data_IF_922545066209
#
_entry.id   IF_922545066209
#
_cell.length_a   1.000
_cell.length_b   1.000
_cell.length_c   1.000
_cell.angle_alpha   90.00
_cell.angle_beta   90.00
_cell.angle_gamma   90.00
#
_symmetry.space_group_name_H-M   'P 1'
#
loop_
_entity.id
_entity.type
_entity.pdbx_description
1 polymer ?
#
# COMPACT_ATOMS: atom_id res chain seq x y z
N UNK A 1 -38.99 85.37 45.98
CA UNK A 1 -38.82 84.91 45.22
C UNK A 1 -37.11 84.51 44.75
N UNK A 2 -36.25 86.00 44.63
CA UNK A 2 -35.27 85.78 44.52
C UNK A 2 -33.89 85.77 45.29
N UNK A 3 -33.99 85.21 46.49
CA UNK A 3 -32.92 84.75 47.19
C UNK A 3 -32.17 83.22 47.39
N UNK A 4 -33.44 82.44 46.97
CA UNK A 4 -33.18 80.75 46.71
C UNK A 4 -32.33 80.72 45.76
N UNK A 5 -32.90 81.48 44.19
CA UNK A 5 -31.54 81.12 43.35
C UNK A 5 -30.43 81.52 43.70
N UNK A 6 -30.04 82.46 44.35
CA UNK A 6 -28.27 82.43 44.55
C UNK A 6 -27.88 81.39 45.63
N UNK A 7 -28.57 80.69 45.96
CA UNK A 7 -28.10 79.49 46.75
C UNK A 7 -28.07 78.52 46.00
N UNK A 8 -28.28 77.98 44.92
CA UNK A 8 -28.35 77.18 43.76
C UNK A 8 -27.34 77.39 42.96
N UNK A 9 -26.93 78.58 42.42
CA UNK A 9 -25.99 78.84 41.30
C UNK A 9 -24.80 78.01 41.54
N UNK A 10 -23.81 78.07 42.56
CA UNK A 10 -22.99 77.41 42.83
C UNK A 10 -23.11 76.16 42.09
N UNK A 11 -24.22 75.34 42.51
CA UNK A 11 -24.17 73.65 42.44
C UNK A 11 -24.87 73.47 40.64
N UNK A 12 -25.18 74.79 40.48
CA UNK A 12 -25.30 74.13 38.96
C UNK A 12 -23.83 74.71 37.93
N UNK A 13 -22.96 75.60 38.38
CA UNK A 13 -21.86 75.85 38.15
C UNK A 13 -21.08 74.36 38.10
N UNK A 14 -20.81 74.24 39.22
CA UNK A 14 -20.71 72.90 39.48
C UNK A 14 -20.67 71.55 38.60
N UNK A 15 -22.71 71.67 38.84
CA UNK A 15 -22.95 70.59 37.54
C UNK A 15 -22.54 70.59 36.58
N UNK A 16 -22.64 71.76 36.21
CA UNK A 16 -21.79 72.40 34.27
C UNK A 16 -20.91 71.91 34.19
N UNK A 17 -19.78 72.40 35.12
CA UNK A 17 -18.42 71.55 35.20
C UNK A 17 -17.85 70.22 34.90
N UNK A 18 -18.93 69.72 35.86
CA UNK A 18 -18.54 68.37 35.96
C UNK A 18 -19.40 67.75 34.64
N UNK A 19 -20.39 67.86 34.13
CA UNK A 19 -20.73 67.93 32.90
C UNK A 19 -19.88 67.92 31.86
N UNK A 20 -19.18 69.17 31.42
CA UNK A 20 -18.12 69.46 30.56
C UNK A 20 -17.47 68.51 30.38
N UNK A 21 -16.36 68.06 31.62
CA UNK A 21 -15.54 67.12 32.07
C UNK A 21 -15.70 65.66 31.77
N UNK A 22 -17.06 65.26 31.87
CA UNK A 22 -17.90 64.19 31.66
C UNK A 22 -17.13 64.24 29.56
N UNK A 23 -17.73 65.34 29.23
CA UNK A 23 -17.85 65.29 27.88
C UNK A 23 -16.53 65.23 27.26
N UNK A 24 -15.79 66.59 27.81
CA UNK A 24 -14.24 65.85 27.47
C UNK A 24 -13.71 64.52 27.95
N UNK A 25 -13.66 64.15 28.49
CA UNK A 25 -13.25 62.52 28.88
C UNK A 25 -14.21 61.84 27.36
N UNK A 26 -15.52 61.61 27.57
CA UNK A 26 -15.61 61.21 26.41
C UNK A 26 -14.95 61.31 24.96
N UNK A 27 -14.87 62.61 24.74
CA UNK A 27 -13.88 63.20 23.40
C UNK A 27 -13.29 62.52 23.61
N UNK A 28 -11.71 62.42 24.36
CA UNK A 28 -10.82 61.61 24.36
C UNK A 28 -10.99 60.26 24.23
N UNK A 29 -11.55 59.81 25.10
CA UNK A 29 -11.73 58.34 25.10
C UNK A 29 -12.47 57.89 23.48
N UNK A 30 -13.26 58.65 22.89
CA UNK A 30 -13.92 58.32 21.06
C UNK A 30 -12.65 58.67 20.44
N UNK A 31 -12.75 59.98 20.49
CA UNK A 31 -11.27 60.52 19.24
C UNK A 31 -9.50 60.17 19.82
N UNK A 32 -9.03 59.49 20.60
CA UNK A 32 -7.60 59.31 21.44
C UNK A 32 -7.58 57.72 21.62
N UNK A 33 -8.50 57.68 22.37
CA UNK A 33 -8.33 56.00 23.28
C UNK A 33 -9.21 54.88 22.62
N UNK A 34 -10.35 54.75 22.29
CA UNK A 34 -10.36 53.78 20.92
C UNK A 34 -10.33 53.91 19.86
N UNK A 35 -9.63 54.55 19.34
CA UNK A 35 -8.53 54.40 17.97
C UNK A 35 -6.87 53.82 18.45
N UNK A 36 -6.63 54.13 19.68
CA UNK A 36 -5.58 53.69 20.24
C UNK A 36 -5.42 52.04 20.24
N UNK A 37 -6.74 51.47 20.83
CA UNK A 37 -7.18 50.54 21.30
C UNK A 37 -7.62 48.83 20.32
N UNK A 38 -7.95 49.68 18.77
CA UNK A 38 -8.29 49.22 17.69
C UNK A 38 -6.98 49.18 16.71
N UNK A 39 -6.16 48.04 17.13
CA UNK A 39 -5.00 47.88 16.25
C UNK A 39 -5.12 47.65 15.08
N UNK A 40 -4.86 48.54 14.00
CA UNK A 40 -5.49 48.53 12.85
C UNK A 40 -4.11 47.28 12.43
N UNK A 41 -4.43 45.87 12.57
CA UNK A 41 -3.53 45.08 11.66
C UNK A 41 -3.61 45.09 10.48
N UNK A 42 -2.49 45.33 9.80
CA UNK A 42 -2.22 45.01 8.26
C UNK A 42 -3.03 44.20 7.47
N UNK A 43 -3.30 44.20 5.93
CA UNK A 43 -4.60 43.53 5.61
C UNK A 43 -3.47 42.64 4.60
N UNK A 44 -2.65 41.26 4.49
CA UNK A 44 -2.10 40.55 3.82
C UNK A 44 -2.84 39.77 2.77
N UNK A 45 -2.49 39.33 1.57
CA UNK A 45 -3.10 39.01 0.75
C UNK A 45 -2.51 36.94 0.94
N UNK A 46 -3.90 36.01 1.19
CA UNK A 46 -3.35 34.85 1.76
C UNK A 46 -2.45 34.35 0.08
N UNK A 47 -1.42 33.57 0.63
CA UNK A 47 -0.25 32.95 -0.72
C UNK A 47 -0.86 31.46 -0.95
N UNK A 48 -0.51 31.45 -2.22
CA UNK A 48 -1.18 29.86 -2.11
C UNK A 48 -0.41 28.81 -2.26
N UNK A 49 -0.47 28.12 -0.89
CA UNK A 49 0.34 26.67 -0.82
C UNK A 49 0.03 25.30 -1.04
N UNK A 50 -1.29 24.98 -1.99
CA UNK A 50 -1.78 24.05 -2.37
C UNK A 50 -0.60 23.39 -3.57
N UNK A 51 -1.10 22.24 -3.49
CA UNK A 51 0.62 21.67 -3.97
C UNK A 51 1.75 21.51 -3.73
N UNK A 52 2.16 22.55 -2.76
CA UNK A 52 3.72 22.77 -2.18
C UNK A 52 3.87 21.75 -1.24
N UNK A 53 5.62 21.21 -0.92
CA UNK A 53 5.34 20.53 0.03
C UNK A 53 5.18 21.50 1.52
N UNK A 54 4.78 20.80 2.68
CA UNK A 54 4.11 21.02 3.99
C UNK A 54 5.33 22.35 4.70
N UNK A 55 6.35 21.44 4.17
CA UNK A 55 7.22 22.49 4.63
C UNK A 55 7.69 24.21 4.35
N UNK A 56 7.93 23.72 2.73
CA UNK A 56 7.75 25.13 2.20
C UNK A 56 6.84 25.80 2.66
N UNK A 57 5.69 25.59 2.02
CA UNK A 57 4.08 25.87 2.74
C UNK A 57 4.39 26.60 4.19
N UNK A 58 4.62 26.06 5.14
CA UNK A 58 5.05 26.65 6.45
C UNK A 58 6.01 28.09 6.88
N UNK A 59 6.49 27.61 5.76
CA UNK A 59 8.10 28.80 5.51
C UNK A 59 7.24 29.93 5.04
N UNK A 60 6.74 29.65 3.83
CA UNK A 60 6.00 30.81 3.05
C UNK A 60 4.84 31.48 3.58
N UNK A 61 4.32 30.88 4.53
CA UNK A 61 3.02 31.62 5.48
C UNK A 61 3.82 32.30 6.80
N UNK A 62 5.13 31.98 6.99
CA UNK A 62 5.59 32.78 8.03
C UNK A 62 6.32 33.82 7.49
N UNK A 63 6.74 34.11 6.33
CA UNK A 63 6.98 34.73 5.88
C UNK A 63 6.17 36.29 5.41
N UNK A 64 4.58 35.46 5.18
CA UNK A 64 3.69 36.07 4.37
C UNK A 64 3.04 36.92 6.04
N UNK A 65 3.59 36.57 7.35
CA UNK A 65 3.10 36.97 8.71
C UNK A 65 1.95 36.09 8.70
N UNK A 66 1.39 35.30 8.64
CA UNK A 66 0.23 34.36 8.45
C UNK A 66 1.01 33.41 9.41
N UNK A 67 0.07 33.03 10.46
CA UNK A 67 -0.23 31.45 11.15
C UNK A 67 -0.60 30.14 10.42
N UNK A 68 -0.18 29.40 10.89
CA UNK A 68 -0.48 27.86 10.31
C UNK A 68 -1.14 27.24 11.49
N UNK A 69 -2.19 26.31 10.46
CA UNK A 69 -2.66 24.93 11.65
C UNK A 69 -3.01 23.82 10.76
N UNK A 70 -2.31 22.62 10.88
CA UNK A 70 -2.66 21.20 10.27
C UNK A 70 -3.61 20.97 10.88
N UNK A 71 -4.97 20.84 10.23
CA UNK A 71 -6.44 20.37 10.73
C UNK A 71 -6.77 19.15 10.81
N UNK A 72 -6.24 18.24 9.37
CA UNK A 72 -6.44 17.10 8.54
C UNK A 72 -5.37 17.13 7.86
N UNK A 73 -5.31 15.26 7.88
CA UNK A 73 -4.61 14.77 6.94
C UNK A 73 -5.36 13.79 6.28
N UNK A 74 -5.61 13.79 4.73
CA UNK A 74 -6.25 13.06 3.92
C UNK A 74 -5.74 12.14 2.71
N UNK A 75 -6.13 10.77 2.75
CA UNK A 75 -5.78 9.89 1.68
C UNK A 75 -6.06 10.62 0.21
N UNK A 76 -5.07 10.95 -0.68
CA UNK A 76 -5.49 11.22 -1.83
C UNK A 76 -4.59 10.84 -3.27
N UNK A 77 -5.20 10.66 -4.22
CA UNK A 77 -4.55 9.79 -5.02
C UNK A 77 -3.75 10.56 -5.97
N UNK A 78 -4.12 11.95 -6.21
CA UNK A 78 -3.52 12.92 -7.21
C UNK A 78 -2.24 13.48 -6.58
N UNK A 79 -2.32 13.59 -4.55
CA UNK A 79 -1.20 14.26 -4.25
C UNK A 79 -0.20 13.09 -3.20
N UNK A 80 0.92 13.46 -3.66
CA UNK A 80 1.87 12.23 -3.30
C UNK A 80 1.93 12.42 -1.13
N UNK A 81 2.01 11.86 -0.43
CA UNK A 81 2.34 12.49 0.83
C UNK A 81 2.95 13.57 1.11
N UNK A 82 2.77 14.48 2.61
CA UNK A 82 3.13 15.44 2.79
C UNK A 82 3.07 16.74 1.93
N UNK A 83 2.26 16.49 1.00
CA UNK A 83 1.70 17.72 0.48
C UNK A 83 0.62 18.43 0.84
N UNK A 84 0.27 19.80 0.61
CA UNK A 84 -0.79 20.68 1.11
C UNK A 84 -2.10 19.95 -0.01
N UNK A 85 -3.28 19.91 -0.07
CA UNK A 85 -4.12 19.57 -0.92
C UNK A 85 -4.93 20.33 -0.73
N UNK A 86 -5.08 21.08 0.42
CA UNK A 86 -6.30 22.39 0.88
C UNK A 86 -5.75 22.97 1.49
N UNK A 87 -6.15 24.70 1.47
CA UNK A 87 -6.24 25.56 2.24
C UNK A 87 -7.31 26.36 2.52
N UNK A 88 -7.54 26.88 3.93
CA UNK A 88 -8.35 27.89 4.01
C UNK A 88 -7.95 28.87 5.25
N UNK A 89 -7.89 30.50 4.54
CA UNK A 89 -9.09 30.99 4.01
C UNK A 89 -8.02 30.51 2.58
N UNK A 90 -8.88 30.63 1.24
CA UNK A 90 -8.63 30.52 -0.06
C UNK A 90 -7.34 31.04 -0.61
N UNK A 91 -6.40 30.84 -1.50
CA UNK A 91 -5.52 31.89 -1.97
C UNK A 91 -6.42 33.09 -2.22
N UNK A 92 -5.27 34.13 -2.02
CA UNK A 92 -5.43 35.39 -2.87
C UNK A 92 -6.85 36.30 -2.38
N UNK A 93 -7.32 35.69 -0.69
CA UNK A 93 -8.11 36.32 0.33
C UNK A 93 -7.60 37.43 0.98
N UNK A 94 -7.97 38.13 1.31
CA UNK A 94 -7.18 39.55 2.10
C UNK A 94 -7.68 39.11 3.47
N UNK A 95 -6.61 39.17 4.25
CA UNK A 95 -6.56 38.66 5.61
C UNK A 95 -5.83 39.78 6.86
N UNK A 96 -6.07 39.98 7.88
CA UNK A 96 -5.92 40.44 8.99
C UNK A 96 -4.11 39.68 9.26
N UNK A 97 -3.07 40.61 9.70
CA UNK A 97 -1.70 40.02 9.84
C UNK A 97 -2.03 39.11 11.29
N UNK A 98 -1.26 37.95 10.99
CA UNK A 98 -1.23 36.60 12.30
C UNK A 98 -2.90 35.96 11.78
N UNK A 99 -3.52 35.90 11.11
CA UNK A 99 -4.66 34.96 10.50
C UNK A 99 -3.77 33.75 10.13
N UNK A 100 -4.73 32.90 11.45
CA UNK A 100 -4.52 31.12 11.15
C UNK A 100 -4.95 30.46 9.52
N UNK A 101 -4.05 30.08 8.78
CA UNK A 101 -4.27 29.42 7.43
C UNK A 101 -4.59 27.78 8.21
N UNK A 102 -5.84 27.32 7.78
CA UNK A 102 -6.07 25.90 7.92
C UNK A 102 -5.41 25.52 6.77
N UNK A 103 -4.65 24.26 7.07
CA UNK A 103 -3.61 23.35 6.48
C UNK A 103 -4.16 21.81 6.18
N UNK A 104 -4.72 21.39 5.23
CA UNK A 104 -5.11 19.95 4.98
C UNK A 104 -3.89 19.19 4.07
N UNK A 105 -3.87 18.17 4.51
CA UNK A 105 -2.27 17.52 3.97
C UNK A 105 -2.46 15.95 3.55
N UNK A 106 -1.90 15.90 2.26
CA UNK A 106 -2.26 14.31 1.62
C UNK A 106 -1.11 13.48 2.41
N UNK A 107 -1.89 12.01 2.84
CA UNK A 107 -1.43 11.23 3.51
C UNK A 107 -0.91 10.05 2.20
N UNK A 108 -1.00 10.44 1.06
CA UNK A 108 -0.53 9.80 -0.41
C UNK A 108 -1.86 8.96 -0.54
N UNK A 109 -1.73 8.61 -1.49
CA UNK A 109 -2.58 7.02 -1.74
C UNK A 109 -2.75 6.15 -0.26
N UNK A 110 -4.08 5.81 -0.46
CA UNK A 110 -4.69 4.83 0.23
C UNK A 110 -3.88 2.98 -0.11
N UNK A 111 -3.21 2.69 0.81
CA UNK A 111 -2.28 1.23 0.45
C UNK A 111 -2.57 0.09 1.22
N UNK A 112 -2.59 -1.10 0.96
CA UNK A 112 -2.34 -2.52 1.50
C UNK A 112 -1.52 -2.77 1.27
N UNK A 113 -1.24 -3.94 2.14
CA UNK A 113 0.44 -4.44 2.13
C UNK A 113 -0.10 -5.89 1.61
N UNK A 114 1.02 -6.16 0.27
CA UNK A 114 1.25 -7.54 -0.39
C UNK A 114 1.24 -8.61 0.77
N UNK A 115 0.75 -9.85 0.85
CA UNK A 115 0.55 -11.36 1.64
C UNK A 115 1.69 -11.86 1.12
N UNK A 116 2.01 -12.55 2.42
CA UNK A 116 3.15 -13.84 1.94
C UNK A 116 1.93 -15.05 0.97
N UNK A 117 2.66 -15.74 -0.10
CA UNK A 117 1.58 -16.11 -0.86
C UNK A 117 2.58 -17.55 -1.21
N UNK A 118 3.52 -17.32 -0.87
CA UNK A 118 4.93 -18.39 -1.27
C UNK A 118 4.88 -19.45 -0.43
N UNK A 119 4.92 -21.15 -1.03
CA UNK A 119 3.77 -22.43 -0.95
C UNK A 119 2.75 -22.66 -0.05
N UNK A 120 2.10 -21.39 -0.45
CA UNK A 120 0.36 -22.04 -0.36
C UNK A 120 -0.25 -22.95 -1.55
N UNK A 121 -1.44 -23.19 -1.49
CA UNK A 121 -2.14 -23.80 -2.71
C UNK A 121 -2.29 -22.43 -3.26
N UNK A 122 -2.75 -22.50 -4.69
CA UNK A 122 -3.10 -22.12 -5.47
C UNK A 122 -4.81 -21.17 -5.13
N UNK A 123 -5.74 -22.20 -5.18
CA UNK A 123 -6.60 -21.57 -4.15
C UNK A 123 -6.98 -20.43 -3.01
N UNK A 124 -5.77 -21.15 -1.84
CA UNK A 124 -5.16 -19.93 -0.69
C UNK A 124 -4.69 -19.21 -1.32
N UNK A 125 -3.81 -19.07 -1.74
CA UNK A 125 -3.28 -17.72 -2.50
C UNK A 125 -4.05 -16.92 -3.07
N UNK A 126 -4.65 -16.70 -4.14
CA UNK A 126 -5.73 -15.90 -4.46
C UNK A 126 -6.95 -15.69 -3.77
N UNK A 127 -7.22 -16.27 -2.70
CA UNK A 127 -8.87 -15.86 -1.79
C UNK A 127 -7.56 -15.03 -1.19
N UNK A 128 -6.26 -15.12 -0.80
CA UNK A 128 -5.76 -14.88 0.28
C UNK A 128 -5.48 -13.19 -0.16
N UNK A 129 -5.09 -12.82 -1.63
CA UNK A 129 -4.60 -11.92 -2.28
C UNK A 129 -6.35 -10.93 -2.40
N UNK A 130 -7.48 -11.26 -2.91
CA UNK A 130 -8.76 -10.94 -2.95
C UNK A 130 -9.10 -10.20 -1.58
N UNK A 131 -8.61 -11.30 -0.46
CA UNK A 131 -9.45 -10.38 0.75
C UNK A 131 -8.37 -9.31 1.38
N UNK A 132 -7.50 -9.13 0.80
CA UNK A 132 -6.60 -8.29 0.94
C UNK A 132 -6.62 -7.17 0.01
N UNK A 133 -7.69 -6.79 -0.65
CA UNK A 133 -8.58 -5.98 -1.39
C UNK A 133 -7.49 -5.18 -2.51
N UNK A 134 -6.45 -6.41 -3.21
CA UNK A 134 -6.01 -6.88 -4.25
C UNK A 134 -6.47 -7.85 -5.32
N UNK A 135 -6.12 -7.54 -6.63
CA UNK A 135 -6.06 -7.93 -7.68
C UNK A 135 -5.88 -9.21 -8.15
N UNK A 136 -6.35 -10.42 -8.93
CA UNK A 136 -5.03 -12.11 -9.14
C UNK A 136 -4.74 -10.62 -10.90
N UNK A 137 -3.13 -11.00 -10.63
CA UNK A 137 -2.56 -10.51 -12.00
C UNK A 137 -2.28 -12.03 -12.75
N UNK A 138 -0.81 -12.08 -13.50
CA UNK A 138 -0.87 -13.12 -14.68
C UNK A 138 -0.50 -14.01 -13.24
N UNK A 139 -1.07 -15.34 -13.66
CA UNK A 139 -0.73 -16.46 -13.19
C UNK A 139 0.04 -17.23 -14.21
N UNK A 140 1.54 -17.83 -13.66
CA UNK A 140 2.58 -18.89 -14.70
C UNK A 140 2.28 -19.81 -14.19
N UNK A 141 2.64 -20.79 -14.71
CA UNK A 141 2.89 -22.58 -14.15
C UNK A 141 4.38 -23.14 -14.88
N UNK A 142 5.29 -23.40 -14.22
CA UNK A 142 6.57 -23.84 -14.41
C UNK A 142 6.72 -25.23 -13.41
N UNK A 143 7.70 -25.43 -14.40
CA UNK A 143 8.09 -27.33 -13.78
C UNK A 143 8.95 -26.98 -12.43
N UNK A 144 9.01 -27.67 -11.30
CA UNK A 144 9.28 -27.34 -10.14
C UNK A 144 10.01 -28.92 -9.45
N UNK A 145 10.96 -29.59 -9.31
CA UNK A 145 11.21 -30.16 -8.86
C UNK A 145 11.29 -30.34 -7.16
N UNK A 146 11.44 -29.47 -6.88
CA UNK A 146 11.57 -28.95 -5.13
C UNK A 146 9.97 -28.73 -4.59
N UNK A 147 9.26 -27.90 -5.27
CA UNK A 147 7.92 -27.51 -5.00
C UNK A 147 6.88 -28.54 -5.48
N UNK A 148 5.85 -28.53 -4.83
CA UNK A 148 4.61 -29.82 -4.91
C UNK A 148 4.18 -28.83 -5.81
N UNK A 149 3.39 -30.22 -7.11
CA UNK A 149 2.50 -29.23 -7.87
C UNK A 149 1.13 -28.42 -7.31
N UNK A 150 1.08 -27.49 -7.87
CA UNK A 150 -0.42 -26.58 -7.16
C UNK A 150 0.29 -25.09 -6.24
N UNK A 151 1.27 -25.49 -5.54
CA UNK A 151 2.50 -24.38 -5.05
C UNK A 151 2.71 -23.58 -5.53
N UNK A 152 2.43 -22.12 -4.90
CA UNK A 152 3.19 -21.13 -5.28
C UNK A 152 4.48 -21.13 -4.92
N UNK A 153 5.30 -21.38 -5.97
CA UNK A 153 7.07 -20.60 -5.84
C UNK A 153 7.27 -19.27 -5.68
N UNK A 154 7.02 -18.68 -6.57
CA UNK A 154 7.14 -16.57 -6.36
C UNK A 154 5.70 -16.35 -6.45
N UNK A 155 5.62 -14.92 -6.03
CA UNK A 155 4.81 -13.28 -6.54
C UNK A 155 5.92 -11.94 -6.75
N UNK A 156 4.88 -11.58 -7.32
CA UNK A 156 5.26 -10.12 -7.67
C UNK A 156 4.10 -9.47 -7.50
N UNK A 157 3.70 -8.49 -6.69
CA UNK A 157 5.42 -8.03 -6.05
C UNK A 157 5.57 -8.87 -4.69
N UNK A 158 6.64 -8.16 -3.85
CA UNK A 158 7.06 -9.10 -3.37
C UNK A 158 6.07 -8.45 -1.67
N UNK A 159 6.07 -9.81 -0.97
CA UNK A 159 5.28 -9.51 0.74
C UNK A 159 5.99 -7.99 1.18
N UNK A 160 5.10 -7.76 1.96
CA UNK A 160 4.81 -6.49 2.44
C UNK A 160 4.92 -4.82 1.73
N UNK A 161 5.19 -5.12 0.13
CA UNK A 161 5.03 -4.10 -0.90
C UNK A 161 3.75 -3.46 -0.59
N UNK A 162 3.93 -1.81 -0.45
CA UNK A 162 2.81 -1.26 -0.42
C UNK A 162 2.04 -0.83 -1.98
N UNK A 163 1.12 -1.47 -1.90
CA UNK A 163 0.15 -0.98 -3.22
C UNK A 163 -1.38 -0.09 -3.51
N UNK A 164 -1.58 0.32 -3.71
CA UNK A 164 -2.75 1.26 -3.36
C UNK A 164 -4.02 0.20 -4.16
N UNK A 165 -5.25 0.18 -3.85
CA UNK A 165 -6.33 -0.48 -3.87
C UNK A 165 -6.31 -1.28 -5.32
N UNK A 166 -7.25 -2.30 -5.04
CA UNK A 166 -7.14 -2.91 -6.89
C UNK A 166 -6.01 -3.50 -7.54
N UNK A 167 -4.66 -3.32 -6.90
CA UNK A 167 -3.90 -3.73 -7.51
C UNK A 167 -3.34 -5.05 -8.04
N UNK A 168 -2.25 -5.57 -8.73
CA UNK A 168 -2.28 -6.59 -8.99
C UNK A 168 -1.24 -7.65 -8.92
N UNK A 169 -1.54 -8.68 -8.29
CA UNK A 169 -0.30 -9.49 -7.84
C UNK A 169 0.01 -10.88 -8.91
N UNK A 170 0.94 -10.98 -9.24
CA UNK A 170 1.24 -11.89 -9.72
C UNK A 170 1.86 -13.44 -9.43
N UNK A 171 1.28 -14.29 -9.85
CA UNK A 171 1.87 -15.74 -8.94
C UNK A 171 2.45 -16.49 -10.09
N UNK A 172 3.50 -17.29 -10.02
CA UNK A 172 4.30 -18.44 -10.48
C UNK A 172 4.08 -19.73 -9.77
N UNK A 173 3.23 -20.40 -9.85
CA UNK A 173 2.93 -22.13 -9.30
C UNK A 173 3.39 -22.97 -10.33
N UNK A 174 4.12 -24.15 -9.18
CA UNK A 174 4.21 -25.02 -9.76
C UNK A 174 3.30 -26.18 -10.42
N UNK A 175 4.01 -26.60 -11.73
CA UNK A 175 3.20 -27.28 -12.44
C UNK A 175 3.52 -29.18 -11.50
N UNK A 176 4.64 -29.14 -11.12
CA UNK A 176 5.09 -30.69 -10.43
C UNK A 176 6.67 -30.62 -11.00
N UNK A 177 7.22 -31.79 -11.15
CA UNK A 177 8.18 -32.49 -11.99
C UNK A 177 7.38 -32.80 -13.25
N UNK A 178 9.01 -32.96 -13.99
CA UNK A 178 8.41 -33.22 -15.49
C UNK A 178 8.18 -34.37 -15.28
N UNK A 179 6.98 -35.23 -15.48
CA UNK A 179 6.43 -36.21 -15.24
C UNK A 179 6.45 -37.25 -17.23
N UNK A 180 7.06 -38.23 -17.05
CA UNK A 180 6.89 -39.31 -19.05
C UNK A 180 6.44 -40.30 -18.31
N UNK A 181 5.68 -41.36 -18.82
CA UNK A 181 5.27 -42.57 -18.99
C UNK A 181 5.90 -43.68 -18.93
N UNK A 182 5.91 -44.44 -18.00
CA UNK A 182 7.00 -45.63 -17.94
C UNK A 182 6.85 -46.53 -19.10
N UNK A 183 7.80 -46.61 -20.22
CA UNK A 183 7.92 -47.65 -21.44
C UNK A 183 7.59 -48.95 -20.92
N UNK A 184 6.67 -49.83 -22.07
CA UNK A 184 6.53 -51.22 -22.17
C UNK A 184 8.01 -51.94 -22.28
N UNK A 185 8.67 -52.54 -21.29
CA UNK A 185 9.74 -53.05 -21.45
C UNK A 185 9.96 -54.80 -21.48
N UNK A 186 8.31 -55.32 -21.14
CA UNK A 186 8.05 -56.78 -21.39
C UNK A 186 8.49 -57.07 -22.96
N UNK A 187 9.09 -58.20 -22.38
CA UNK A 187 9.80 -59.35 -23.72
C UNK A 187 11.19 -58.99 -24.32
N UNK A 188 11.58 -58.04 -23.91
CA UNK A 188 12.88 -57.34 -24.34
C UNK A 188 13.52 -57.87 -23.74
N UNK A 189 14.62 -58.01 -24.12
CA UNK A 189 16.53 -57.65 -23.57
C UNK A 189 16.85 -56.83 -22.92
N UNK A 190 17.77 -57.00 -21.69
CA UNK A 190 18.37 -55.84 -20.84
C UNK A 190 19.12 -54.65 -21.81
N UNK A 191 19.31 -55.12 -22.81
CA UNK A 191 19.98 -53.81 -23.39
C UNK A 191 19.11 -53.16 -24.45
N UNK A 192 18.44 -54.23 -25.07
CA UNK A 192 16.90 -53.03 -25.61
C UNK A 192 16.04 -52.23 -24.43
N UNK A 193 16.09 -52.42 -23.14
CA UNK A 193 15.11 -52.14 -22.25
C UNK A 193 16.20 -50.72 -21.53
N UNK A 194 17.68 -51.10 -21.36
CA UNK A 194 18.59 -50.14 -21.34
C UNK A 194 18.67 -49.11 -21.79
N UNK A 195 18.71 -49.51 -23.32
CA UNK A 195 18.29 -48.10 -24.39
C UNK A 195 17.10 -47.65 -24.94
N UNK A 196 16.17 -48.24 -24.23
CA UNK A 196 14.59 -47.46 -24.38
C UNK A 196 14.52 -46.24 -23.39
N UNK A 197 14.93 -47.17 -22.41
CA UNK A 197 15.17 -46.14 -20.45
C UNK A 197 15.53 -45.00 -20.82
N UNK A 198 17.21 -44.91 -21.34
CA UNK A 198 18.19 -44.10 -21.75
C UNK A 198 17.66 -43.23 -22.68
N UNK A 199 17.09 -43.24 -23.72
CA UNK A 199 16.15 -42.30 -24.79
C UNK A 199 14.79 -41.87 -24.36
N UNK A 200 14.60 -41.83 -23.27
CA UNK A 200 13.46 -41.16 -22.15
C UNK A 200 13.55 -40.48 -21.09
N UNK A 201 15.23 -40.82 -20.53
CA UNK A 201 15.80 -39.92 -19.48
C UNK A 201 15.31 -40.85 -17.89
N UNK A 202 14.79 -41.94 -18.48
CA UNK A 202 14.63 -43.14 -17.06
C UNK A 202 16.05 -43.59 -17.26
N UNK A 203 16.15 -44.33 -16.12
CA UNK A 203 17.83 -45.35 -15.07
C UNK A 203 17.35 -46.60 -14.91
N UNK A 204 17.68 -47.42 -15.70
CA UNK A 204 17.63 -48.88 -15.40
C UNK A 204 18.30 -48.87 -13.51
N UNK A 205 17.23 -49.66 -12.90
CA UNK A 205 17.26 -50.11 -11.57
C UNK A 205 18.26 -50.90 -10.84
N UNK A 206 16.75 -52.10 -10.11
CA UNK A 206 17.74 -53.21 -9.75
C UNK A 206 17.01 -54.18 -10.77
N UNK A 207 17.99 -55.07 -11.29
CA UNK A 207 17.95 -56.11 -11.90
C UNK A 207 17.89 -57.79 -11.12
N UNK A 208 16.67 -58.19 -11.20
CA UNK A 208 16.31 -59.64 -10.56
C UNK A 208 16.48 -60.86 -11.47
N UNK A 209 16.76 -62.07 -10.73
CA UNK A 209 16.78 -63.29 -12.08
C UNK A 209 15.54 -64.31 -11.14
N UNK A 210 14.35 -64.63 -12.56
CA UNK A 210 13.65 -65.60 -11.79
C UNK A 210 13.73 -66.93 -12.96
N UNK A 211 13.61 -68.19 -12.64
CA UNK A 211 13.95 -69.22 -13.17
C UNK A 211 12.23 -69.15 -13.24
N UNK A 212 11.88 -69.39 -15.24
CA UNK A 212 10.45 -69.99 -15.63
C UNK A 212 10.52 -70.41 -16.98
N UNK A 213 10.14 -71.43 -16.90
CA UNK A 213 10.35 -72.72 -17.75
C UNK A 213 9.22 -72.58 -18.86
N UNK A 214 8.43 -71.02 -19.08
CA UNK A 214 7.58 -70.96 -20.20
C UNK A 214 7.74 -69.71 -20.97
N UNK A 215 9.12 -68.85 -20.31
CA UNK A 215 9.88 -67.51 -21.17
C UNK A 215 11.21 -67.82 -21.66
N UNK A 216 11.18 -66.85 -22.67
CA UNK A 216 12.63 -67.19 -23.32
C UNK A 216 13.90 -66.77 -22.26
N UNK A 217 15.07 -67.12 -22.16
CA UNK A 217 15.94 -67.02 -21.18
C UNK A 217 16.54 -65.43 -21.70
N UNK A 218 16.68 -64.84 -20.76
CA UNK A 218 17.31 -63.32 -20.90
C UNK A 218 16.50 -61.82 -21.24
N UNK A 219 14.76 -62.57 -20.95
CA UNK A 219 13.86 -61.42 -21.58
C UNK A 219 13.22 -61.40 -20.09
N UNK A 220 13.15 -59.71 -20.31
CA UNK A 220 12.12 -59.30 -19.25
C UNK A 220 10.78 -59.69 -18.63
N UNK A 221 10.29 -60.36 -17.44
CA UNK A 221 9.00 -60.74 -17.36
C UNK A 221 8.03 -60.15 -17.02
N UNK A 222 8.68 -58.91 -16.21
CA UNK A 222 8.08 -57.36 -15.23
C UNK A 222 8.74 -56.69 -14.72
N UNK A 223 8.39 -55.38 -15.07
CA UNK A 223 8.82 -53.83 -14.47
C UNK A 223 8.08 -53.10 -13.47
N UNK A 224 8.83 -52.74 -12.53
CA UNK A 224 8.48 -51.55 -11.52
C UNK A 224 9.20 -50.59 -12.05
N UNK A 225 8.51 -49.07 -12.25
CA UNK A 225 7.29 -49.18 -12.52
C UNK A 225 6.33 -49.75 -13.57
N UNK A 226 5.18 -50.02 -13.49
CA UNK A 226 4.39 -50.62 -14.63
C UNK A 226 4.40 -49.75 -15.72
N UNK A 227 4.10 -50.54 -17.11
CA UNK A 227 4.08 -49.33 -18.13
C UNK A 227 2.65 -48.74 -18.58
N UNK A 228 2.97 -47.42 -18.66
CA UNK A 228 1.83 -46.63 -18.88
C UNK A 228 1.89 -45.78 -16.96
N UNK A 229 2.68 -46.19 -16.20
CA UNK A 229 2.67 -45.43 -14.96
C UNK A 229 3.10 -43.96 -14.88
N UNK A 230 2.47 -42.66 -15.04
CA UNK A 230 3.69 -41.16 -14.74
C UNK A 230 4.46 -41.17 -13.91
N UNK A 231 5.70 -41.11 -14.02
CA UNK A 231 6.70 -41.06 -13.12
C UNK A 231 7.77 -39.44 -13.46
N UNK A 232 8.78 -39.30 -12.78
CA UNK A 232 9.51 -37.91 -12.78
C UNK A 232 10.84 -38.76 -14.00
N UNK A 233 11.13 -38.08 -14.89
CA UNK A 233 12.47 -37.98 -15.28
C UNK A 233 13.45 -38.30 -14.54
N UNK A 234 14.07 -39.53 -14.69
CA UNK A 234 15.78 -39.71 -13.56
C UNK A 234 14.87 -40.71 -13.00
N UNK A 235 13.97 -41.63 -13.01
CA UNK A 235 13.21 -42.50 -12.03
C UNK A 235 13.92 -43.89 -12.66
N UNK A 236 14.10 -44.58 -11.86
CA UNK A 236 14.67 -46.39 -11.55
C UNK A 236 13.59 -46.88 -12.08
N UNK A 237 14.03 -48.23 -13.03
CA UNK A 237 13.36 -48.69 -13.48
C UNK A 237 13.52 -50.47 -13.26
N UNK A 238 12.76 -50.98 -12.07
CA UNK A 238 13.36 -52.41 -11.43
C UNK A 238 12.88 -52.95 -12.87
N UNK A 239 13.87 -54.25 -13.22
CA UNK A 239 13.23 -55.16 -14.13
C UNK A 239 13.44 -56.61 -13.49
N UNK A 240 12.49 -57.95 -13.47
CA UNK A 240 12.78 -59.01 -13.49
C UNK A 240 12.99 -59.78 -14.89
N UNK A 241 14.36 -60.48 -15.06
CA UNK A 241 14.94 -61.38 -16.18
C UNK A 241 14.19 -62.63 -15.97
N UNK A 242 14.30 -63.23 -17.21
CA UNK A 242 13.81 -64.79 -17.04
C UNK A 242 15.18 -65.74 -16.94
N UNK A 243 15.75 -66.56 -16.19
CA UNK A 243 16.94 -67.16 -16.09
C UNK A 243 17.04 -68.77 -16.52
#
# INVERSE_FOLDING_TARGET
>A
MATKFKEILPYIEVLAGFLGFILILFFIFDNWVLPSMVKDREIVDVPNTVSMKIEDAKQLLIESNLTYKVVSEQYNDKFPKNIVINQLPSPGTKVKESRQILLTISKGIETVSVPYLILKDETAAKNLILNSDLSIGNVTYVTNDSIPKGKVISQNPLVGTKLGYNARVDLTISSGFDEILAPNLYGLTLTEAQKQLEAIGLKLGEVTYQKNETYVPGTIISQIPLSGESVQVGTFVNIVITK
#
